data_IF_491060575449
#
_entry.id   IF_491060575449
#
_cell.length_a   1.000
_cell.length_b   1.000
_cell.length_c   1.000
_cell.angle_alpha   90.00
_cell.angle_beta   90.00
_cell.angle_gamma   90.00
#
_symmetry.space_group_name_H-M   'P 1'
#
loop_
_entity.id
_entity.type
_entity.pdbx_description
1 polymer ?
#
# COMPACT_ATOMS: atom_id res chain seq x y z
N UNK A 1 11.89 16.47 6.12
CA UNK A 1 10.75 15.72 6.07
C UNK A 1 10.55 14.19 6.90
N UNK A 2 9.61 14.03 6.96
CA UNK A 2 8.21 12.98 7.91
C UNK A 2 8.36 12.39 6.62
N UNK A 3 9.22 10.78 6.50
CA UNK A 3 9.11 10.20 5.67
C UNK A 3 7.84 9.08 5.89
N UNK A 4 7.37 8.84 4.46
CA UNK A 4 5.77 8.05 4.53
C UNK A 4 6.02 6.76 5.65
N UNK A 5 7.11 6.56 5.76
CA UNK A 5 7.50 5.27 6.36
C UNK A 5 6.35 5.75 7.97
N UNK A 6 7.09 6.68 8.17
CA UNK A 6 6.61 7.16 9.88
C UNK A 6 5.29 7.54 10.26
N UNK A 7 4.74 7.66 8.80
CA UNK A 7 3.27 8.38 9.05
C UNK A 7 1.91 7.21 8.73
N UNK A 8 2.69 5.91 7.93
CA UNK A 8 1.46 4.81 7.44
C UNK A 8 1.61 4.15 8.78
N UNK A 9 0.53 3.38 9.53
CA UNK A 9 1.10 2.31 9.86
C UNK A 9 -0.35 1.33 9.66
N UNK A 10 -0.33 0.01 10.08
CA UNK A 10 -1.15 -1.35 9.90
C UNK A 10 -1.25 -1.97 11.01
N UNK A 11 -2.61 -2.29 11.58
CA UNK A 11 -2.91 -3.29 12.28
C UNK A 11 -4.40 -4.36 12.17
N UNK A 12 -4.05 -5.28 12.58
CA UNK A 12 -5.27 -6.13 12.24
C UNK A 12 -5.70 -5.73 14.19
N UNK A 13 -7.25 -5.39 13.62
CA UNK A 13 -8.18 -5.54 14.96
C UNK A 13 -9.63 -4.78 14.80
N UNK A 14 -9.95 -4.28 15.69
CA UNK A 14 -11.64 -3.88 15.29
C UNK A 14 -11.38 -2.37 15.43
N UNK A 15 -11.79 -0.97 14.43
CA UNK A 15 -11.52 0.31 14.32
C UNK A 15 -11.96 0.79 15.30
N UNK A 16 -13.13 0.38 15.78
CA UNK A 16 -14.23 0.99 16.74
C UNK A 16 -13.57 1.14 18.26
N UNK A 17 -12.11 0.64 18.12
CA UNK A 17 -11.39 0.34 19.47
C UNK A 17 -10.19 1.15 19.55
N UNK A 18 -9.85 1.65 18.49
CA UNK A 18 -8.65 2.79 18.10
C UNK A 18 -8.86 4.04 18.66
N UNK A 19 -8.20 4.66 19.17
CA UNK A 19 -7.64 6.01 19.52
C UNK A 19 -7.24 7.28 18.82
N UNK A 20 -7.54 8.05 17.50
CA UNK A 20 -7.37 8.70 17.09
C UNK A 20 -8.05 9.82 16.67
N UNK A 21 -7.85 10.94 16.13
CA UNK A 21 -8.83 12.03 15.85
C UNK A 21 -10.13 11.58 15.04
N UNK A 22 -9.96 10.88 14.01
CA UNK A 22 -10.90 10.38 12.99
C UNK A 22 -10.80 8.93 13.26
N UNK A 23 -12.00 8.39 12.78
CA UNK A 23 -12.26 6.92 12.00
C UNK A 23 -12.81 6.95 11.09
N UNK A 24 -12.85 6.11 9.58
CA UNK A 24 -13.34 6.25 8.60
C UNK A 24 -14.10 4.84 8.73
N UNK A 25 -15.47 5.22 8.39
CA UNK A 25 -16.73 4.33 8.06
C UNK A 25 -17.12 4.10 6.60
N UNK A 26 -16.80 2.88 6.18
CA UNK A 26 -17.34 2.61 4.88
C UNK A 26 -19.23 2.08 5.04
N UNK A 27 -19.58 3.14 4.60
CA UNK A 27 -20.69 3.69 4.86
C UNK A 27 -21.63 3.36 3.51
N UNK A 28 -23.20 2.92 3.90
CA UNK A 28 -24.21 2.93 2.59
C UNK A 28 -24.30 4.83 2.06
N UNK A 29 -25.09 4.80 0.85
CA UNK A 29 -25.40 5.96 0.22
C UNK A 29 -26.61 6.69 1.48
N UNK A 30 -27.18 6.06 2.18
CA UNK A 30 -28.21 6.60 3.40
C UNK A 30 -27.63 6.62 4.17
N UNK A 31 -26.32 6.51 4.84
CA UNK A 31 -25.98 6.64 5.87
C UNK A 31 -26.47 6.23 7.40
N UNK A 32 -27.64 5.70 7.03
CA UNK A 32 -28.45 5.14 8.48
C UNK A 32 -27.71 3.70 8.98
N UNK A 33 -26.65 3.53 8.63
CA UNK A 33 -26.50 2.15 9.43
C UNK A 33 -26.71 0.67 8.58
N UNK A 34 -25.74 0.15 8.83
CA UNK A 34 -25.98 -1.49 8.05
C UNK A 34 -25.37 -2.39 8.75
N UNK A 35 -24.66 -2.99 7.68
CA UNK A 35 -23.63 -4.58 8.18
C UNK A 35 -22.69 -4.20 8.45
N UNK A 36 -21.52 -5.19 8.80
CA UNK A 36 -19.92 -4.85 9.30
C UNK A 36 -19.53 -4.19 9.40
N UNK A 37 -18.42 -3.31 9.25
CA UNK A 37 -17.61 -2.08 10.37
C UNK A 37 -18.98 -1.04 10.38
N UNK A 38 -19.88 -0.78 9.23
CA UNK A 38 -20.84 0.73 9.68
C UNK A 38 -21.58 0.00 10.87
N UNK A 39 -22.61 -0.80 11.28
CA UNK A 39 -22.95 -1.79 12.06
C UNK A 39 -22.29 -1.72 13.10
N UNK A 40 -21.18 -1.85 13.03
CA UNK A 40 -20.35 -1.90 14.72
C UNK A 40 -20.21 -0.42 15.26
N UNK A 41 -19.70 0.41 13.63
CA UNK A 41 -19.71 2.02 14.45
C UNK A 41 -20.77 2.78 14.89
N UNK A 42 -22.07 2.46 14.11
CA UNK A 42 -23.39 2.76 14.61
C UNK A 42 -23.63 2.26 16.18
N UNK A 43 -23.55 1.03 16.22
CA UNK A 43 -23.51 0.43 18.03
C UNK A 43 -22.82 1.05 18.62
N UNK A 44 -21.17 1.02 18.47
CA UNK A 44 -20.34 1.61 19.40
C UNK A 44 -20.48 3.04 19.74
N UNK A 45 -20.60 3.98 19.01
CA UNK A 45 -20.96 5.07 18.39
C UNK A 45 -22.66 5.71 19.40
N UNK A 46 -23.40 4.69 19.35
CA UNK A 46 -24.80 5.13 19.85
C UNK A 46 -25.50 6.03 18.51
N UNK A 47 -26.18 6.80 19.50
CA UNK A 47 -27.22 7.57 18.89
C UNK A 47 -26.81 8.76 18.43
N UNK A 48 -26.44 9.40 18.59
CA UNK A 48 -25.72 10.79 18.44
C UNK A 48 -24.98 10.74 16.89
N UNK A 49 -24.26 9.49 16.72
CA UNK A 49 -23.39 9.83 15.23
C UNK A 49 -25.18 9.14 14.49
N UNK A 50 -26.08 8.45 14.61
CA UNK A 50 -27.46 8.80 13.59
C UNK A 50 -27.96 9.64 13.80
N UNK A 51 -28.26 10.62 14.57
CA UNK A 51 -29.09 11.88 15.07
C UNK A 51 -27.79 12.77 13.73
N UNK A 52 -26.71 12.68 13.69
CA UNK A 52 -25.90 13.94 12.96
C UNK A 52 -26.35 13.67 11.62
N UNK A 53 -26.57 11.74 11.05
CA UNK A 53 -26.26 11.29 9.93
C UNK A 53 -27.48 11.85 9.16
N UNK A 54 -28.57 11.95 10.45
CA UNK A 54 -29.98 12.49 9.65
C UNK A 54 -30.06 13.92 9.15
N UNK A 55 -29.32 14.61 10.22
CA UNK A 55 -29.07 16.35 9.80
C UNK A 55 -28.58 16.96 8.31
N UNK A 56 -27.68 15.26 8.06
CA UNK A 56 -26.76 15.37 6.71
C UNK A 56 -27.72 14.77 5.52
N UNK A 57 -28.57 14.05 5.82
CA UNK A 57 -29.37 13.44 4.59
C UNK A 57 -30.40 14.66 4.75
N UNK A 58 -30.79 15.13 5.80
CA UNK A 58 -32.11 16.19 5.64
C UNK A 58 -31.63 17.58 4.77
N UNK A 59 -30.70 17.85 4.81
CA UNK A 59 -29.51 18.88 3.98
C UNK A 59 -29.72 18.18 2.66
N UNK A 60 -28.89 16.95 2.44
CA UNK A 60 -28.24 17.13 1.54
C UNK A 60 -28.25 15.32 0.72
N UNK A 61 -29.02 15.20 1.28
CA UNK A 61 -30.02 13.44 1.03
C UNK A 61 -29.39 12.50 0.74
N UNK A 62 -28.24 12.52 1.84
CA UNK A 62 -27.02 11.24 2.08
C UNK A 62 -25.64 11.75 1.67
N UNK A 63 -25.02 10.63 0.99
CA UNK A 63 -23.32 10.51 0.84
C UNK A 63 -23.74 9.89 -0.05
N UNK A 64 -22.84 10.44 -1.55
CA UNK A 64 -22.82 9.81 -2.92
C UNK A 64 -21.66 9.00 -2.80
N UNK A 65 -21.70 8.02 -3.51
CA UNK A 65 -20.31 6.69 -3.93
C UNK A 65 -19.28 7.75 -4.21
N UNK A 66 -17.93 7.68 -4.15
CA UNK A 66 -16.51 8.21 -3.67
C UNK A 66 -16.75 9.31 -2.70
N UNK A 67 -17.75 9.39 -2.63
CA UNK A 67 -17.70 10.89 -1.32
C UNK A 67 -17.72 10.66 0.13
N UNK A 68 -17.37 11.45 0.70
CA UNK A 68 -17.42 11.61 2.56
C UNK A 68 -17.92 12.47 2.98
N UNK A 69 -18.60 12.18 4.10
CA UNK A 69 -19.42 13.42 4.93
C UNK A 69 -19.16 12.94 6.56
N UNK A 70 -18.69 13.85 7.43
CA UNK A 70 -17.99 13.94 8.79
C UNK A 70 -19.37 13.96 9.92
N UNK A 71 -19.45 12.98 11.14
CA UNK A 71 -20.00 12.90 12.31
C UNK A 71 -19.12 13.28 13.54
N UNK A 72 -20.10 13.74 14.61
CA UNK A 72 -19.01 13.50 15.90
C UNK A 72 -19.08 12.00 15.94
N UNK A 73 -18.32 11.79 16.88
CA UNK A 73 -17.78 10.31 17.41
C UNK A 73 -18.98 9.35 18.20
N UNK A 74 -19.98 10.18 18.80
CA UNK A 74 -20.90 9.64 19.92
C UNK A 74 -19.66 9.02 21.52
N UNK A 75 -19.99 7.88 21.49
CA UNK A 75 -19.83 7.08 22.53
C UNK A 75 -17.83 6.52 22.53
N UNK A 76 -17.64 6.64 20.98
CA UNK A 76 -16.30 5.86 20.34
C UNK A 76 -14.99 7.15 21.37
N UNK A 77 -14.07 6.01 20.92
CA UNK A 77 -12.93 6.66 21.76
C UNK A 77 -11.87 7.85 20.91
N UNK A 78 -12.55 8.42 19.88
CA UNK A 78 -12.15 9.03 18.36
C UNK A 78 -12.82 10.27 18.90
N UNK A 79 -12.53 11.64 18.00
CA UNK A 79 -13.47 12.38 18.08
C UNK A 79 -14.78 12.79 16.47
N UNK A 80 -14.04 12.09 15.91
CA UNK A 80 -15.15 12.54 14.51
C UNK A 80 -15.32 10.64 14.29
N UNK A 81 -16.21 10.45 13.63
CA UNK A 81 -16.37 10.08 12.36
C UNK A 81 -16.22 10.32 10.93
N UNK A 82 -15.72 9.53 10.08
CA UNK A 82 -15.76 9.74 8.32
C UNK A 82 -16.34 8.83 7.98
N UNK A 83 -17.60 9.46 7.78
CA UNK A 83 -18.40 8.36 6.55
C UNK A 83 -18.39 8.43 4.88
N UNK A 84 -17.98 7.44 4.05
CA UNK A 84 -17.68 7.71 3.24
C UNK A 84 -18.08 6.13 2.45
N UNK A 85 -18.81 6.56 0.92
CA UNK A 85 -19.45 5.40 0.79
C UNK A 85 -18.63 5.01 -0.24
N UNK A 86 -17.98 2.86 -0.51
CA UNK A 86 -17.02 2.86 -1.64
C UNK A 86 -18.10 2.35 -2.84
N UNK A 87 -17.99 2.22 -3.85
CA UNK A 87 -18.44 1.02 -4.86
C UNK A 87 -18.36 -0.09 -4.43
N UNK A 88 -19.53 -0.41 -5.03
CA UNK A 88 -20.42 -1.83 -5.03
C UNK A 88 -19.35 -2.39 -6.82
N UNK A 89 -18.42 -3.73 -6.59
CA UNK A 89 -17.94 -3.89 -8.00
C UNK A 89 -18.39 -4.65 -9.12
N UNK A 90 -18.62 -4.16 -10.45
CA UNK A 90 -19.24 -4.40 -11.29
C UNK A 90 -18.47 -4.93 -12.73
N UNK A 91 -17.32 -5.05 -12.20
CA UNK A 91 -16.17 -5.66 -12.83
C UNK A 91 -15.27 -4.41 -13.79
N UNK A 92 -15.49 -3.31 -12.71
CA UNK A 92 -14.26 -2.21 -13.14
C UNK A 92 -14.82 -1.41 -14.14
N UNK A 93 -15.86 -1.26 -14.81
CA UNK A 93 -16.38 -0.63 -15.84
C UNK A 93 -17.24 0.83 -15.74
N UNK A 94 -17.46 0.99 -14.68
CA UNK A 94 -18.10 2.03 -14.08
C UNK A 94 -17.41 2.88 -13.18
N UNK A 95 -16.37 3.18 -13.39
CA UNK A 95 -15.29 4.16 -12.72
C UNK A 95 -15.11 3.76 -10.99
N UNK A 96 -14.94 2.46 -11.04
CA UNK A 96 -15.00 1.98 -9.56
C UNK A 96 -13.64 2.17 -8.65
N UNK A 97 -12.56 2.03 -9.58
CA UNK A 97 -11.85 2.44 -9.10
C UNK A 97 -10.94 3.71 -8.84
N UNK A 98 -11.46 4.61 -9.38
CA UNK A 98 -11.66 5.99 -9.29
C UNK A 98 -12.43 6.30 -7.80
N UNK A 99 -14.01 5.78 -8.20
CA UNK A 99 -14.87 6.26 -6.47
C UNK A 99 -14.12 5.28 -5.54
N UNK A 100 -13.46 4.31 -5.51
CA UNK A 100 -12.81 3.75 -4.24
C UNK A 100 -11.40 5.09 -3.82
N UNK A 101 -10.67 5.24 -4.92
CA UNK A 101 -9.60 6.48 -3.99
C UNK A 101 -10.17 7.81 -3.82
N UNK A 102 -11.35 8.26 -4.50
CA UNK A 102 -12.28 9.17 -3.95
C UNK A 102 -11.90 8.61 -2.21
N UNK A 103 -12.77 7.93 -2.02
CA UNK A 103 -13.15 7.71 -0.84
C UNK A 103 -12.21 8.30 0.00
N UNK A 104 -10.46 7.68 -0.12
CA UNK A 104 -9.71 7.75 0.97
C UNK A 104 -9.34 8.95 0.75
N UNK A 105 -9.11 9.76 -0.60
CA UNK A 105 -9.10 11.24 -0.46
C UNK A 105 -9.93 12.34 -0.14
N UNK A 106 -11.02 11.93 -0.02
CA UNK A 106 -12.39 12.70 0.63
C UNK A 106 -12.31 12.75 1.52
N UNK A 107 -11.88 11.28 2.55
CA UNK A 107 -12.06 11.09 3.73
C UNK A 107 -10.77 12.24 4.87
N UNK A 108 -9.47 11.52 4.11
CA UNK A 108 -8.11 12.63 3.87
C UNK A 108 -8.46 14.11 4.08
N UNK A 109 -8.97 14.57 3.17
CA UNK A 109 -9.32 16.13 3.06
C UNK A 109 -10.18 16.66 4.16
N UNK A 110 -11.08 15.61 4.56
CA UNK A 110 -12.37 16.12 5.60
C UNK A 110 -11.42 16.21 7.18
N UNK A 111 -10.32 15.14 7.15
CA UNK A 111 -9.86 14.73 8.22
C UNK A 111 -8.77 16.51 8.29
N UNK A 112 -8.22 16.68 7.44
CA UNK A 112 -7.37 17.92 7.25
C UNK A 112 -8.17 19.38 7.50
N UNK A 113 -9.63 19.31 7.05
CA UNK A 113 -10.31 20.39 6.92
C UNK A 113 -11.00 20.59 8.84
N UNK A 114 -10.71 19.46 9.57
CA UNK A 114 -11.22 19.41 10.34
C UNK A 114 -10.33 19.72 11.67
N UNK A 115 -9.51 19.87 11.39
CA UNK A 115 -7.92 19.73 11.91
C UNK A 115 -7.19 18.25 12.63
N UNK A 116 -8.03 17.19 12.31
CA UNK A 116 -7.41 15.56 12.28
C UNK A 116 -5.88 15.89 12.28
N UNK A 117 -5.01 15.46 13.04
CA UNK A 117 -3.65 14.60 12.47
C UNK A 117 -3.68 13.16 12.53
N UNK A 118 -4.52 12.69 13.19
CA UNK A 118 -4.73 11.17 13.21
C UNK A 118 -5.59 10.67 12.47
N UNK A 119 -5.80 9.45 11.62
CA UNK A 119 -6.90 8.74 11.10
C UNK A 119 -6.43 7.38 10.70
N UNK A 120 -7.51 7.14 10.77
CA UNK A 120 -7.97 5.09 11.03
C UNK A 120 -8.80 4.90 9.47
N UNK A 121 -7.98 4.36 8.66
CA UNK A 121 -9.02 3.18 7.88
C UNK A 121 -9.81 2.07 7.61
N UNK A 122 -10.90 1.75 7.58
CA UNK A 122 -10.87 -0.10 7.72
C UNK A 122 -10.76 -0.34 5.80
N UNK A 123 -10.85 -1.53 5.47
CA UNK A 123 -10.92 -1.74 4.19
C UNK A 123 -12.14 -1.20 3.52
N UNK A 124 -12.19 -0.76 2.80
CA UNK A 124 -13.46 -0.02 1.78
C UNK A 124 -13.75 -1.07 0.77
N UNK A 125 -14.65 -1.33 0.44
CA UNK A 125 -15.54 -2.12 -0.85
C UNK A 125 -15.18 -3.54 -0.62
N UNK A 126 -14.26 -4.09 0.00
CA UNK A 126 -13.95 -5.38 0.10
C UNK A 126 -14.79 -6.56 0.78
N UNK A 127 -15.58 -5.90 1.49
CA UNK A 127 -16.76 -7.41 1.95
C UNK A 127 -17.91 -7.32 0.97
N UNK A 128 -18.83 -7.08 1.44
CA UNK A 128 -20.21 -7.36 0.95
C UNK A 128 -20.30 -6.69 -0.91
N UNK A 129 -19.31 -5.81 -0.83
CA UNK A 129 -19.48 -4.79 -2.33
C UNK A 129 -18.21 -5.91 -3.65
N UNK A 130 -17.21 -6.68 -2.58
CA UNK A 130 -16.80 -7.51 -3.40
C UNK A 130 -15.73 -6.94 -4.24
N UNK A 131 -15.29 -5.60 -3.87
CA UNK A 131 -14.23 -5.11 -4.85
C UNK A 131 -13.16 -6.52 -3.97
N UNK A 132 -12.17 -6.45 -5.81
CA UNK A 132 -11.24 -7.28 -5.52
C UNK A 132 -10.19 -6.60 -4.85
N UNK A 133 -9.58 -7.79 -3.60
CA UNK A 133 -8.80 -6.92 -2.17
C UNK A 133 -7.81 -6.28 -2.43
N UNK A 134 -6.88 -7.35 -3.39
CA UNK A 134 -5.29 -6.74 -3.79
C UNK A 134 -5.31 -5.54 -4.81
N UNK A 135 -6.60 -5.00 -5.79
CA UNK A 135 -6.52 -4.36 -5.91
C UNK A 135 -7.15 -2.86 -5.60
N UNK A 136 -8.17 -3.19 -4.63
CA UNK A 136 -8.43 -2.29 -3.42
C UNK A 136 -7.18 -2.17 -2.63
N UNK A 137 -6.63 -2.76 -2.55
CA UNK A 137 -4.84 -2.34 -1.71
C UNK A 137 -4.35 -1.41 -2.28
N UNK A 138 -3.95 -2.12 -3.43
CA UNK A 138 -3.64 -1.01 -4.45
C UNK A 138 -3.41 0.57 -4.22
N UNK A 139 -5.51 0.26 -4.87
CA UNK A 139 -5.28 1.94 -4.72
C UNK A 139 -5.59 2.42 -3.72
N UNK A 140 -5.74 1.96 -2.16
CA UNK A 140 -5.73 2.87 -0.93
C UNK A 140 -3.86 3.23 -0.40
N UNK A 141 -3.58 2.33 -0.95
CA UNK A 141 -2.01 2.76 -0.31
C UNK A 141 -1.86 3.98 -1.41
N UNK A 142 -1.84 3.58 -2.76
CA UNK A 142 -1.49 4.97 -3.90
C UNK A 142 -2.08 6.07 -3.72
N UNK A 143 -3.43 6.06 -3.15
CA UNK A 143 -4.04 7.69 -3.12
C UNK A 143 -3.50 8.09 -2.11
N UNK A 144 -3.37 7.36 -0.40
CA UNK A 144 -2.88 7.81 0.55
C UNK A 144 -1.00 8.49 0.43
N UNK A 145 -0.44 7.50 -0.18
CA UNK A 145 0.93 8.30 -0.21
C UNK A 145 0.65 9.51 -1.62
N UNK A 146 -0.14 9.91 -2.45
CA UNK A 146 -0.20 10.96 -3.21
C UNK A 146 -0.88 11.90 -2.24
N UNK A 147 -1.85 11.85 -1.21
CA UNK A 147 -2.18 12.82 -0.55
C UNK A 147 -0.84 13.23 0.36
N UNK A 148 -0.58 12.60 0.89
CA UNK A 148 0.66 12.86 1.82
C UNK A 148 1.64 13.71 1.37
N UNK A 149 1.94 13.68 0.19
CA UNK A 149 3.08 14.08 -0.58
C UNK A 149 2.68 15.25 -0.74
N UNK A 150 1.40 15.87 -0.84
CA UNK A 150 0.81 17.55 -1.18
C UNK A 150 0.40 17.66 0.38
N UNK A 151 0.81 17.12 1.56
CA UNK A 151 0.46 18.24 2.40
C UNK A 151 0.91 17.07 4.25
N UNK A 152 1.32 17.84 4.84
CA UNK A 152 2.08 17.63 6.26
C UNK A 152 1.08 17.69 7.32
N UNK A 153 0.20 18.06 7.32
CA UNK A 153 -0.59 18.05 8.15
C UNK A 153 -2.06 16.72 8.91
N UNK A 154 -1.43 15.98 8.30
CA UNK A 154 -1.44 14.47 8.86
C UNK A 154 -0.21 13.66 9.36
N UNK A 155 -0.68 13.47 10.62
CA UNK A 155 0.93 12.98 11.46
C UNK A 155 0.71 11.46 11.37
N UNK A 156 -0.19 10.56 11.57
CA UNK A 156 -0.43 9.27 11.66
C UNK A 156 -1.61 8.78 10.40
N UNK A 157 -1.81 7.68 9.88
CA UNK A 157 -2.70 7.17 9.50
C UNK A 157 -2.61 5.71 9.44
N UNK A 158 -3.42 5.33 9.74
CA UNK A 158 -3.40 3.36 10.35
C UNK A 158 -4.68 3.31 9.43
N UNK A 159 -4.07 1.91 8.50
CA UNK A 159 -5.22 1.02 8.17
C UNK A 159 -5.39 0.14 8.94
N UNK A 160 -6.84 -0.48 9.63
CA UNK A 160 -7.12 -1.04 10.37
C UNK A 160 -7.87 -2.40 9.88
N UNK A 161 -7.57 -3.61 9.58
CA UNK A 161 -7.47 -4.75 8.93
C UNK A 161 -8.43 -6.01 10.04
N UNK A 162 -9.62 -6.06 9.77
CA UNK A 162 -10.47 -7.19 10.19
C UNK A 162 -9.86 -8.86 9.73
N UNK A 163 -9.80 -9.11 9.34
CA UNK A 163 -9.02 -10.22 8.41
C UNK A 163 -8.04 -9.99 8.06
N UNK A 164 -7.16 -11.40 8.02
CA UNK A 164 -5.87 -12.12 7.50
C UNK A 164 -5.78 -11.30 6.25
N UNK A 165 -6.65 -11.77 5.35
CA UNK A 165 -6.54 -11.67 4.01
C UNK A 165 -6.39 -10.07 3.49
N UNK A 166 -7.09 -9.22 3.95
CA UNK A 166 -6.69 -7.74 3.62
C UNK A 166 -5.63 -7.06 4.32
N UNK A 167 -5.65 -7.86 5.41
CA UNK A 167 -4.03 -7.23 6.16
C UNK A 167 -3.31 -7.57 5.31
N UNK A 168 -3.09 -9.27 4.92
CA UNK A 168 -1.82 -9.78 4.04
C UNK A 168 -1.80 -8.28 2.48
N UNK A 169 -2.73 -7.73 1.72
CA UNK A 169 -2.52 -7.42 0.32
C UNK A 169 -2.36 -5.85 1.01
N UNK A 170 -2.86 -5.36 2.23
CA UNK A 170 -1.95 -4.15 2.34
C UNK A 170 -0.79 -4.15 2.92
N UNK A 171 -0.28 -5.15 3.53
CA UNK A 171 1.01 -6.01 3.87
C UNK A 171 2.12 -5.07 2.78
N UNK A 172 1.88 -6.22 2.12
CA UNK A 172 2.02 -6.13 0.45
C UNK A 172 2.49 -4.97 -0.32
N UNK A 173 1.44 -4.35 -0.21
CA UNK A 173 1.26 -3.08 -0.82
C UNK A 173 2.28 -1.93 0.06
N UNK A 174 2.13 -1.66 1.52
CA UNK A 174 3.33 -1.16 2.41
C UNK A 174 4.62 -1.66 1.80
N UNK A 175 5.01 -2.88 1.80
CA UNK A 175 6.35 -3.00 1.94
C UNK A 175 6.83 -3.13 0.89
N UNK A 176 5.79 -3.05 -0.46
CA UNK A 176 6.55 -2.78 -1.77
C UNK A 176 6.23 -1.08 -2.15
N UNK A 177 5.65 -0.21 -1.60
CA UNK A 177 5.49 1.07 -2.03
C UNK A 177 6.33 2.64 -1.04
N UNK A 178 6.69 1.63 0.30
CA UNK A 178 6.37 2.88 1.90
C UNK A 178 7.70 2.53 2.16
N UNK A 179 8.00 0.61 2.43
CA UNK A 179 9.57 0.22 3.10
C UNK A 179 10.30 0.24 1.66
N UNK A 180 10.46 0.98 0.85
CA UNK A 180 11.35 1.16 -0.54
C UNK A 180 12.99 1.58 -0.32
N UNK A 181 13.55 1.20 -0.41
CA UNK A 181 15.14 1.69 -0.46
C UNK A 181 15.25 2.04 -1.82
N UNK A 182 15.83 2.79 -2.13
CA UNK A 182 16.34 3.34 -3.39
C UNK A 182 17.73 3.16 -3.41
N UNK A 183 17.85 2.91 -4.55
CA UNK A 183 18.80 2.31 -5.20
C UNK A 183 19.26 2.14 -6.16
N UNK A 184 20.84 1.33 -6.78
CA UNK A 184 21.36 1.53 -7.80
C UNK A 184 21.71 0.09 -8.48
N UNK A 185 21.72 -0.56 -9.21
CA UNK A 185 22.04 -1.74 -9.79
C UNK A 185 23.61 -1.47 -10.92
N UNK A 186 24.46 -1.83 -10.68
CA UNK A 186 25.79 -1.96 -11.18
C UNK A 186 26.05 -3.48 -11.45
N UNK A 187 27.05 -3.53 -12.50
CA UNK A 187 27.66 -4.78 -13.63
C UNK A 187 29.02 -4.17 -13.52
N UNK A 188 30.23 -4.85 -12.57
CA UNK A 188 31.38 -4.02 -11.88
C UNK A 188 31.35 -2.82 -11.58
N UNK A 189 31.34 -1.60 -12.35
CA UNK A 189 31.18 0.09 -11.57
C UNK A 189 30.70 0.34 -13.00
N UNK A 190 29.95 0.08 -13.96
CA UNK A 190 29.15 0.43 -14.66
C UNK A 190 27.11 0.57 -14.30
N UNK A 191 26.89 2.01 -14.26
CA UNK A 191 25.76 1.70 -13.97
C UNK A 191 24.38 1.22 -14.67
N UNK A 192 23.68 0.02 -14.40
CA UNK A 192 23.10 -0.43 -15.15
C UNK A 192 21.41 0.35 -14.88
N UNK A 193 20.71 0.88 -14.50
CA UNK A 193 19.85 1.62 -14.17
C UNK A 193 19.37 1.81 -12.39
N UNK A 194 18.33 2.19 -11.63
CA UNK A 194 17.69 2.53 -10.47
C UNK A 194 16.97 1.37 -10.19
N UNK A 195 16.34 1.74 -9.18
CA UNK A 195 15.72 0.52 -8.42
C UNK A 195 15.34 0.98 -7.06
N UNK A 196 13.65 0.91 -6.81
CA UNK A 196 13.19 1.00 -5.62
C UNK A 196 13.14 -0.53 -4.76
N UNK A 197 14.14 -1.07 -4.19
CA UNK A 197 14.08 -2.35 -3.65
C UNK A 197 13.29 -2.58 -2.02
N UNK A 198 12.60 -3.11 -2.33
CA UNK A 198 11.25 -3.72 -0.92
C UNK A 198 11.50 -5.08 -0.49
N UNK A 199 10.27 -5.15 0.05
CA UNK A 199 10.23 -6.33 0.83
C UNK A 199 8.88 -7.17 0.23
N UNK A 200 9.70 -8.42 -0.58
CA UNK A 200 8.23 -9.28 -1.29
C UNK A 200 7.33 -9.93 -0.30
N UNK A 201 8.81 -10.76 0.16
CA UNK A 201 8.19 -11.37 1.26
C UNK A 201 8.94 -11.51 2.78
N UNK A 202 8.39 -11.39 4.01
CA UNK A 202 9.17 -10.96 5.04
C UNK A 202 9.21 -12.20 5.85
N UNK A 203 8.66 -13.38 5.12
CA UNK A 203 9.31 -14.72 5.92
C UNK A 203 10.42 -15.62 5.30
N UNK A 204 10.92 -15.37 3.94
CA UNK A 204 12.07 -15.51 3.23
C UNK A 204 12.82 -14.50 3.11
N UNK A 205 13.18 -13.50 3.45
CA UNK A 205 14.26 -12.51 3.47
C UNK A 205 14.43 -12.50 1.99
N UNK A 206 13.46 -12.13 1.03
CA UNK A 206 13.27 -11.45 -0.40
C UNK A 206 12.78 -10.84 -0.76
N UNK A 207 14.16 -9.60 -1.22
CA UNK A 207 13.77 -8.19 -1.56
C UNK A 207 13.57 -8.17 -3.15
N UNK A 208 12.44 -7.18 -3.67
CA UNK A 208 12.13 -7.09 -4.83
C UNK A 208 12.16 -5.49 -5.67
N UNK A 209 12.25 -5.40 -6.61
CA UNK A 209 12.00 -4.31 -7.26
C UNK A 209 11.53 -3.98 -8.75
N UNK A 210 11.37 -3.01 -9.28
CA UNK A 210 11.65 -2.57 -10.73
C UNK A 210 12.50 -1.26 -10.90
N UNK A 211 13.74 -2.35 -11.88
CA UNK A 211 14.63 -1.72 -12.97
C UNK A 211 14.85 -0.51 -13.73
N UNK A 212 14.53 0.91 -13.86
CA UNK A 212 14.91 1.20 -14.74
C UNK A 212 15.78 1.48 -15.07
N UNK A 213 15.88 1.22 -16.53
CA UNK A 213 17.31 0.75 -16.83
C UNK A 213 17.64 2.11 -17.62
N UNK A 214 19.21 1.88 -17.52
CA UNK A 214 19.81 2.70 -18.36
C UNK A 214 20.46 1.91 -19.93
N UNK A 215 20.57 2.95 -20.66
CA UNK A 215 21.22 2.15 -22.28
C UNK A 215 22.48 1.38 -22.15
N UNK A 216 22.94 1.26 -20.37
CA UNK A 216 23.82 0.01 -20.48
C UNK A 216 23.24 -1.12 -19.79
N UNK A 217 22.28 -1.46 -19.82
CA UNK A 217 21.90 -2.73 -19.58
C UNK A 217 21.40 -3.36 -21.31
N UNK A 218 21.19 -2.55 -21.51
CA UNK A 218 20.61 -3.05 -23.11
C UNK A 218 21.40 -4.61 -23.51
N UNK A 219 22.83 -4.18 -23.24
CA UNK A 219 24.05 -5.21 -23.60
C UNK A 219 23.89 -6.68 -22.68
N UNK A 220 23.29 -6.36 -21.57
CA UNK A 220 23.28 -7.56 -20.75
C UNK A 220 21.36 -8.26 -21.43
N UNK A 221 20.43 -7.68 -21.89
CA UNK A 221 19.50 -7.54 -22.02
C UNK A 221 18.87 -9.19 -22.81
N UNK A 222 19.40 -9.55 -23.67
CA UNK A 222 19.31 -10.54 -24.44
C UNK A 222 19.48 -11.71 -23.92
N UNK A 223 20.84 -11.84 -22.79
CA UNK A 223 21.08 -12.69 -21.76
C UNK A 223 19.86 -13.37 -20.78
N UNK A 224 19.63 -12.51 -20.22
CA UNK A 224 18.44 -12.65 -19.07
C UNK A 224 16.78 -13.25 -19.67
N UNK A 225 16.03 -12.64 -21.27
CA UNK A 225 15.42 -12.90 -21.68
C UNK A 225 15.40 -14.22 -22.23
N UNK A 226 16.76 -14.76 -22.37
CA UNK A 226 16.85 -15.73 -23.50
C UNK A 226 16.84 -16.97 -22.44
N UNK A 227 17.37 -16.24 -21.45
CA UNK A 227 17.85 -17.73 -20.35
C UNK A 227 16.32 -17.95 -19.13
N UNK A 228 15.80 -17.41 -19.36
CA UNK A 228 13.92 -17.51 -18.68
C UNK A 228 13.66 -18.18 -20.29
N UNK A 229 13.89 -18.59 -21.23
CA UNK A 229 12.81 -19.00 -21.86
C UNK A 229 12.90 -20.88 -22.22
N UNK A 230 14.10 -20.77 -20.99
CA UNK A 230 14.91 -22.26 -21.37
C UNK A 230 14.65 -22.62 -19.51
N UNK A 231 13.47 -23.38 -19.46
CA UNK A 231 13.41 -24.48 -17.81
C UNK A 231 13.86 -24.09 -17.22
N UNK A 232 13.75 -24.08 -15.55
CA UNK A 232 13.14 -23.47 -14.90
C UNK A 232 14.42 -23.49 -13.48
N UNK A 233 14.90 -24.67 -13.48
CA UNK A 233 16.12 -24.46 -12.18
C UNK A 233 17.39 -24.81 -13.03
N UNK A 234 17.75 -24.64 -14.04
CA UNK A 234 19.11 -24.57 -14.70
C UNK A 234 19.51 -23.08 -14.91
N UNK A 235 18.04 -22.39 -15.27
CA UNK A 235 17.91 -21.05 -15.47
C UNK A 235 18.32 -20.11 -14.93
N UNK A 236 18.12 -20.64 -13.21
CA UNK A 236 18.60 -19.39 -12.00
C UNK A 236 19.65 -19.70 -11.78
N UNK A 237 20.17 -21.14 -11.96
CA UNK A 237 21.62 -21.10 -11.80
C UNK A 237 22.49 -20.28 -12.79
N UNK A 238 22.27 -20.59 -14.17
CA UNK A 238 22.75 -19.67 -15.28
C UNK A 238 22.95 -18.19 -14.45
N UNK A 239 21.80 -17.57 -14.32
CA UNK A 239 21.75 -16.56 -13.93
C UNK A 239 23.16 -15.81 -12.58
N UNK A 240 22.48 -17.08 -11.83
CA UNK A 240 23.49 -16.32 -10.69
C UNK A 240 24.99 -16.64 -11.09
N UNK A 241 25.09 -17.43 -11.68
CA UNK A 241 26.49 -17.72 -12.30
C UNK A 241 26.67 -16.72 -13.01
N UNK A 242 26.23 -16.08 -13.61
CA UNK A 242 26.38 -14.88 -14.70
C UNK A 242 26.42 -13.37 -14.23
N UNK A 243 25.71 -13.08 -13.22
CA UNK A 243 26.08 -11.66 -12.42
C UNK A 243 26.77 -12.13 -11.47
N UNK A 244 27.22 -13.17 -11.12
CA UNK A 244 28.27 -13.15 -10.22
C UNK A 244 29.74 -12.72 -11.25
N UNK A 245 29.87 -13.66 -12.40
CA UNK A 245 30.86 -13.04 -13.28
C UNK A 245 31.33 -11.64 -13.68
N UNK A 246 30.14 -11.37 -13.99
CA UNK A 246 30.01 -9.38 -13.96
C UNK A 246 30.00 -8.95 -13.04
N UNK A 247 29.98 -9.23 -11.79
CA UNK A 247 29.91 -8.79 -10.61
C UNK A 247 28.97 -7.77 -10.36
N UNK A 248 27.63 -8.27 -10.97
CA UNK A 248 26.30 -7.32 -10.71
C UNK A 248 26.19 -6.91 -9.02
N UNK A 249 25.78 -5.65 -8.62
CA UNK A 249 25.10 -5.08 -7.17
C UNK A 249 24.04 -4.34 -7.44
N UNK A 250 23.45 -4.55 -5.94
CA UNK A 250 22.75 -3.36 -5.65
C UNK A 250 23.23 -2.94 -4.51
N UNK A 251 23.27 -1.20 -4.73
CA UNK A 251 23.60 -0.47 -3.85
C UNK A 251 23.14 0.57 -3.44
N UNK A 252 22.11 0.54 -2.11
CA UNK A 252 21.52 1.67 -1.61
C UNK A 252 22.11 3.64 -2.30
N UNK A 253 21.32 4.49 -2.08
CA UNK A 253 21.76 5.31 -2.33
C UNK A 253 22.98 5.90 -1.15
N UNK A 254 22.52 5.51 0.14
CA UNK A 254 23.69 5.71 1.24
C UNK A 254 24.71 5.24 1.36
N UNK A 255 25.61 4.35 0.05
CA UNK A 255 26.52 3.56 -0.30
C UNK A 255 26.55 2.46 -0.25
N UNK A 256 25.59 1.58 0.69
CA UNK A 256 25.67 0.04 1.08
C UNK A 256 25.09 -0.96 0.10
N UNK A 257 25.69 -1.76 0.01
CA UNK A 257 26.07 -2.74 -0.89
C UNK A 257 25.24 -3.67 -0.82
N UNK A 258 24.01 -3.89 -1.08
CA UNK A 258 22.74 -4.97 -0.71
C UNK A 258 23.77 -6.87 -1.07
N UNK A 259 24.76 -7.05 -0.10
CA UNK A 259 25.48 -8.22 -0.13
C UNK A 259 24.78 -9.59 -0.17
N UNK A 260 24.79 -10.99 -1.00
CA UNK A 260 23.66 -11.76 -1.00
C UNK A 260 24.82 -13.17 -0.82
N UNK A 261 24.70 -13.35 0.62
CA UNK A 261 25.42 -14.81 1.26
C UNK A 261 25.10 -15.97 0.12
N UNK A 262 23.65 -16.10 0.17
CA UNK A 262 22.83 -17.54 -0.33
C UNK A 262 22.40 -17.66 -1.51
N UNK A 263 21.63 -17.03 -2.26
CA UNK A 263 20.96 -17.19 -3.10
C UNK A 263 21.01 -16.34 -4.32
N UNK A 264 21.64 -15.90 -4.47
CA UNK A 264 22.01 -14.53 -5.25
C UNK A 264 21.29 -13.45 -5.96
N UNK A 265 21.09 -12.96 -7.01
CA UNK A 265 20.82 -11.65 -7.38
C UNK A 265 20.06 -12.26 -9.09
N UNK A 266 18.46 -12.13 -8.57
CA UNK A 266 17.95 -12.77 -10.23
C UNK A 266 17.46 -11.24 -10.70
N UNK A 267 17.43 -11.68 -11.90
CA UNK A 267 16.73 -10.11 -12.54
C UNK A 267 15.83 -11.23 -14.02
N UNK A 268 14.53 -10.45 -14.07
CA UNK A 268 13.57 -11.09 -14.68
C UNK A 268 13.21 -9.88 -15.90
N UNK A 269 13.31 -10.26 -17.08
CA UNK A 269 13.45 -9.27 -18.30
C UNK A 269 12.25 -10.38 -19.28
N UNK A 270 11.31 -10.30 -19.34
CA UNK A 270 10.35 -10.18 -20.31
C UNK A 270 10.07 -9.68 -21.15
N UNK A 271 9.59 -9.92 -22.44
CA UNK A 271 9.38 -8.95 -23.15
C UNK A 271 8.35 -8.53 -23.27
N UNK A 272 8.18 -7.18 -23.16
CA UNK A 272 6.57 -6.52 -22.94
C UNK A 272 6.37 -6.05 -21.02
N UNK A 273 7.39 -7.13 -20.86
CA UNK A 273 7.15 -6.06 -19.15
C UNK A 273 8.46 -5.77 -18.49
N UNK A 274 7.95 -5.29 -17.48
CA UNK A 274 9.04 -4.19 -16.56
C UNK A 274 10.39 -5.40 -15.84
N UNK A 275 11.29 -5.13 -16.01
CA UNK A 275 12.67 -5.39 -15.87
C UNK A 275 12.82 -5.72 -14.05
N UNK A 276 12.51 -7.11 -13.19
CA UNK A 276 12.01 -7.54 -12.34
C UNK A 276 13.54 -7.65 -11.61
N UNK A 277 13.57 -7.30 -10.46
CA UNK A 277 14.83 -7.62 -9.33
C UNK A 277 14.69 -8.73 -8.37
N UNK A 278 15.57 -9.29 -7.84
CA UNK A 278 15.15 -10.11 -6.91
C UNK A 278 16.47 -10.03 -6.12
N UNK A 279 16.33 -10.06 -4.91
CA UNK A 279 17.50 -10.48 -3.88
C UNK A 279 17.16 -11.74 -2.80
N UNK A 280 17.86 -12.35 -2.56
CA UNK A 280 17.31 -13.25 -1.83
C UNK A 280 18.28 -13.82 -0.92
N UNK A 281 17.90 -13.88 0.46
CA UNK A 281 18.92 -14.60 2.02
C UNK A 281 19.66 -13.10 1.78
N UNK A 282 18.85 -12.13 1.98
CA UNK A 282 19.99 -10.74 2.54
C UNK A 282 20.33 -10.79 4.00
N UNK A 283 21.82 -10.14 4.03
CA UNK A 283 22.23 -10.08 5.42
C UNK A 283 21.37 -9.57 6.97
N UNK A 284 21.50 -10.42 7.97
CA UNK A 284 20.61 -9.47 9.05
C UNK A 284 20.92 -8.33 9.49
N UNK A 285 21.77 -7.51 9.11
CA UNK A 285 22.84 -6.12 9.70
C UNK A 285 21.80 -5.17 8.01
N UNK A 286 21.67 -5.47 7.15
CA UNK A 286 20.96 -5.01 6.06
C UNK A 286 19.40 -4.92 6.55
N UNK A 287 19.30 -5.94 6.53
CA UNK A 287 17.58 -6.24 7.58
C UNK A 287 17.08 -5.02 8.18
N UNK A 288 17.68 -5.13 9.60
CA UNK A 288 17.65 -4.22 10.32
C UNK A 288 17.91 -3.04 10.41
N UNK A 289 18.94 -2.60 9.51
CA UNK A 289 18.97 -1.26 9.00
C UNK A 289 18.22 -0.42 8.02
N UNK A 290 17.14 -1.20 7.36
CA UNK A 290 16.20 -0.91 5.99
C UNK A 290 14.75 -1.23 6.12
N UNK A 291 14.39 -2.12 7.17
CA UNK A 291 13.24 -2.73 7.19
C UNK A 291 12.73 -3.32 8.94
N UNK A 292 13.37 -2.85 9.47
CA UNK A 292 12.75 -3.05 11.06
C UNK A 292 12.21 -1.83 11.62
#
# INVERSE_FOLDING_TARGET
MTTPHSIIGLQKGDIIKVTVDAIVNAANTSLLGGGGVDGAIHRAGGKTILDDCRKIIAKQGGCKVGQAVITTAGNLPSKFVIHTVGPVWNGGQKNEKEKLAGCYRNSLQLAVDNNCKTIAFPNISTGIYKFPKDEAARISIDTVLEFISLTDKIEKIIFICFDDDNFGYIKRQLNFKVFTVPSKLYADNELLGTINIGLEDDGQGVLSGQLKPTENYAKYRNFFRDTFLADTTDSLIRINNFTNENKFKVVADDGTEFKNPVAGLLIYDFEDEPVNIELCGIDNDIWKRYFN
#
